data_IF_311018286993
#
_entry.id   IF_311018286993
#
_cell.length_a   1.000
_cell.length_b   1.000
_cell.length_c   1.000
_cell.angle_alpha   90.00
_cell.angle_beta   90.00
_cell.angle_gamma   90.00
#
_symmetry.space_group_name_H-M   'P 1'
#
loop_
_entity.id
_entity.type
_entity.pdbx_description
1 polymer ?
#
# COMPACT_ATOMS: atom_id res chain seq x y z
N UNK A 1 66.61 5.31 -6.13
CA UNK A 1 65.63 4.53 -7.22
C UNK A 1 64.74 4.12 -6.24
N UNK A 2 65.01 3.11 -5.79
CA UNK A 2 64.03 2.33 -4.96
C UNK A 2 62.57 2.79 -3.74
N UNK A 3 63.41 4.01 -3.47
CA UNK A 3 62.63 4.79 -2.63
C UNK A 3 61.50 5.75 -3.24
N UNK A 4 61.30 5.80 -4.24
CA UNK A 4 60.77 6.90 -5.63
C UNK A 4 59.54 5.56 -5.67
N UNK A 5 59.70 4.75 -5.91
CA UNK A 5 58.29 3.43 -6.77
C UNK A 5 57.72 3.30 -5.37
N UNK A 6 58.14 3.12 -4.11
CA UNK A 6 57.66 2.97 -3.15
C UNK A 6 56.10 3.61 -2.63
N UNK A 7 57.10 5.00 -2.91
CA UNK A 7 55.92 6.82 -2.37
C UNK A 7 54.90 5.97 -3.60
N UNK A 8 54.75 6.05 -4.74
CA UNK A 8 54.28 6.07 -5.75
C UNK A 8 53.08 4.62 -5.75
N UNK A 9 53.33 3.67 -5.31
CA UNK A 9 52.68 2.44 -4.99
C UNK A 9 51.76 2.64 -3.72
N UNK A 10 52.08 3.04 -2.44
CA UNK A 10 51.45 4.02 -1.41
C UNK A 10 50.47 4.65 -1.65
N UNK A 11 50.29 5.65 -2.66
CA UNK A 11 49.70 6.13 -3.06
C UNK A 11 48.49 6.25 -3.97
N UNK A 12 48.92 5.06 -5.05
CA UNK A 12 47.88 4.27 -5.75
C UNK A 12 47.03 3.05 -4.59
N UNK A 13 47.23 3.01 -3.74
CA UNK A 13 46.89 1.91 -2.80
C UNK A 13 45.96 2.75 -1.80
N UNK A 14 46.09 3.82 -1.47
CA UNK A 14 45.70 4.91 -0.95
C UNK A 14 44.37 5.41 -1.39
N UNK A 15 44.17 5.53 -2.68
CA UNK A 15 43.29 6.40 -3.93
C UNK A 15 42.45 4.81 -4.23
N UNK A 16 42.48 3.77 -4.37
CA UNK A 16 41.33 2.64 -4.49
C UNK A 16 41.30 2.18 -3.04
N UNK A 17 41.44 2.57 -1.71
CA UNK A 17 40.87 2.56 -0.57
C UNK A 17 39.38 3.44 -0.39
N UNK A 18 39.92 4.66 -0.99
CA UNK A 18 38.66 5.53 -0.96
C UNK A 18 37.68 5.88 -1.94
N UNK A 19 38.14 5.10 -2.97
CA UNK A 19 36.79 4.32 -3.97
C UNK A 19 35.85 3.10 -3.54
N UNK A 20 34.88 3.38 -2.21
CA UNK A 20 34.00 2.68 -1.96
C UNK A 20 32.62 1.88 -2.83
N UNK A 21 32.51 0.76 -3.11
CA UNK A 21 31.47 0.51 -4.17
C UNK A 21 30.07 1.71 -3.88
N UNK A 22 29.84 2.99 -4.76
CA UNK A 22 28.92 3.43 -4.62
C UNK A 22 27.84 2.57 -5.38
N UNK A 23 26.43 2.26 -4.60
CA UNK A 23 25.45 1.08 -5.34
C UNK A 23 25.17 2.74 -6.88
N UNK A 24 24.94 2.02 -7.94
CA UNK A 24 24.50 2.49 -8.70
C UNK A 24 23.36 3.20 -8.70
N UNK A 25 22.80 4.24 -9.12
CA UNK A 25 21.56 4.80 -8.69
C UNK A 25 21.11 5.50 -10.18
N UNK A 26 19.83 5.12 -10.31
CA UNK A 26 19.06 5.89 -11.43
C UNK A 26 18.60 7.17 -10.46
N UNK A 27 18.50 8.10 -10.91
CA UNK A 27 17.66 9.16 -10.37
C UNK A 27 17.10 9.93 -11.67
N UNK A 28 15.58 10.04 -11.37
CA UNK A 28 14.48 10.79 -12.21
C UNK A 28 14.40 11.83 -11.30
N UNK A 29 15.01 12.81 -11.49
CA UNK A 29 14.83 14.50 -10.94
C UNK A 29 13.55 15.14 -10.58
N UNK A 30 13.44 15.83 -9.91
CA UNK A 30 11.46 16.43 -9.64
C UNK A 30 12.06 17.67 -11.05
N UNK A 31 10.67 17.47 -11.50
CA UNK A 31 10.66 18.07 -13.31
C UNK A 31 10.89 17.49 -14.44
N UNK A 32 11.70 16.13 -14.31
CA UNK A 32 11.41 15.56 -15.04
C UNK A 32 10.95 14.67 -15.69
N UNK A 33 10.51 13.80 -16.46
CA UNK A 33 9.96 12.74 -16.84
C UNK A 33 10.44 11.42 -17.08
N UNK A 34 10.34 10.34 -17.39
CA UNK A 34 10.42 9.01 -17.88
C UNK A 34 9.65 8.38 -18.36
N UNK A 35 9.81 8.64 -19.58
CA UNK A 35 8.81 8.13 -20.37
C UNK A 35 8.64 6.01 -20.96
N UNK A 36 8.00 5.44 -20.31
CA UNK A 36 8.47 4.13 -21.15
C UNK A 36 7.12 3.83 -22.40
N UNK A 37 7.61 3.97 -23.59
CA UNK A 37 6.42 3.56 -24.77
C UNK A 37 5.51 1.98 -25.17
N UNK A 38 4.29 1.93 -25.42
CA UNK A 38 3.81 0.78 -25.29
C UNK A 38 4.77 -0.45 -25.84
N UNK A 39 5.15 -1.48 -25.13
CA UNK A 39 5.69 -2.63 -25.78
C UNK A 39 7.37 -1.85 -25.73
N UNK A 40 7.66 -0.95 -24.75
CA UNK A 40 8.94 -0.68 -23.93
C UNK A 40 9.28 -1.28 -23.33
N UNK A 41 10.53 -1.38 -22.83
CA UNK A 41 10.91 -2.13 -21.04
C UNK A 41 12.53 -0.97 -21.13
N UNK A 42 12.63 -0.63 -19.94
CA UNK A 42 13.56 0.04 -19.31
C UNK A 42 13.86 -1.30 -18.24
N UNK A 43 15.58 -1.71 -18.19
CA UNK A 43 15.39 -2.86 -17.05
C UNK A 43 16.92 -1.68 -16.57
N UNK A 44 16.78 -1.73 -15.58
CA UNK A 44 18.03 -1.05 -14.72
C UNK A 44 19.02 -1.99 -13.94
N UNK A 45 18.31 -3.61 -13.84
CA UNK A 45 18.68 -4.16 -12.96
C UNK A 45 19.59 -4.39 -11.49
N UNK A 46 20.30 -4.37 -10.89
CA UNK A 46 20.89 -4.02 -9.54
C UNK A 46 20.62 -2.70 -9.42
N UNK A 47 20.49 -1.54 -10.32
CA UNK A 47 20.88 -0.91 -9.79
C UNK A 47 19.43 -0.05 -9.41
N UNK A 48 19.64 0.39 -8.17
CA UNK A 48 18.62 1.48 -7.36
C UNK A 48 17.62 2.68 -8.08
N UNK A 49 16.23 2.76 -7.89
CA UNK A 49 15.67 3.63 -8.45
C UNK A 49 15.33 4.43 -7.48
N UNK A 50 15.62 6.00 -7.76
CA UNK A 50 15.03 7.01 -7.02
C UNK A 50 14.30 8.35 -8.01
N UNK A 51 12.93 8.02 -7.78
CA UNK A 51 12.22 8.49 -8.46
C UNK A 51 11.96 10.02 -7.97
N UNK A 52 11.70 11.04 -8.53
CA UNK A 52 11.14 12.18 -7.67
C UNK A 52 10.41 13.24 -8.85
N UNK A 53 10.29 12.82 -10.24
CA UNK A 53 9.87 13.29 -11.34
C UNK A 53 8.69 12.82 -11.32
N UNK A 54 7.79 12.80 -12.76
CA UNK A 54 6.81 11.51 -13.57
C UNK A 54 7.31 10.40 -14.05
N UNK A 55 6.81 9.26 -13.61
CA UNK A 55 7.12 8.17 -14.36
C UNK A 55 5.49 7.93 -15.33
N UNK A 56 5.62 8.17 -16.28
CA UNK A 56 4.83 7.30 -17.75
C UNK A 56 4.85 6.55 -18.11
N UNK A 57 3.80 5.44 -17.93
CA UNK A 57 3.89 3.79 -18.12
C UNK A 57 2.49 3.66 -18.93
N UNK A 58 2.73 3.69 -20.31
CA UNK A 58 1.63 3.84 -21.90
C UNK A 58 2.41 2.22 -22.31
N UNK A 59 1.61 1.23 -21.16
CA UNK A 59 1.72 -0.14 -21.51
C UNK A 59 3.34 -0.43 -21.59
N UNK A 60 4.11 -0.14 -21.19
CA UNK A 60 5.51 -0.30 -21.36
C UNK A 60 6.03 -1.16 -19.89
N UNK A 61 7.04 -1.49 -19.83
CA UNK A 61 7.38 -2.15 -18.12
C UNK A 61 9.10 -1.36 -17.97
N UNK A 62 9.04 -1.32 -16.74
CA UNK A 62 10.18 -0.85 -15.24
C UNK A 62 10.11 -1.60 -14.51
N UNK A 63 11.65 -2.01 -14.56
CA UNK A 63 12.11 -3.04 -14.66
C UNK A 63 13.33 -2.42 -13.12
N UNK A 64 13.28 -2.86 -12.48
CA UNK A 64 14.03 -2.33 -11.19
C UNK A 64 14.60 -3.88 -10.65
N UNK A 65 15.43 -4.51 -10.58
CA UNK A 65 16.37 -5.89 -9.42
C UNK A 65 16.57 -5.27 -8.22
N UNK A 66 16.73 -3.83 -7.79
CA UNK A 66 16.82 -3.52 -6.27
C UNK A 66 15.86 -2.69 -5.90
N UNK A 67 16.22 -1.83 -5.04
CA UNK A 67 15.35 -1.54 -4.12
C UNK A 67 14.80 0.14 -5.29
N UNK A 68 13.20 0.01 -5.27
CA UNK A 68 12.57 1.94 -5.59
C UNK A 68 12.39 2.20 -4.79
N UNK A 69 12.87 3.60 -4.72
CA UNK A 69 12.34 5.33 -3.67
C UNK A 69 11.51 6.02 -4.60
N UNK A 70 9.86 6.47 -4.48
CA UNK A 70 9.25 7.21 -4.85
C UNK A 70 9.52 8.57 -3.98
N UNK A 71 9.95 9.45 -4.29
CA UNK A 71 9.43 10.96 -3.40
C UNK A 71 8.05 11.56 -3.14
N UNK A 72 8.06 12.49 -2.37
CA UNK A 72 6.71 12.50 -2.27
C UNK A 72 6.10 13.80 -3.32
N UNK A 73 7.13 14.16 -4.41
CA UNK A 73 6.72 15.22 -5.59
C UNK A 73 6.25 13.83 -6.64
N UNK A 74 7.01 12.54 -6.29
CA UNK A 74 6.87 11.55 -7.58
C UNK A 74 5.11 11.20 -7.71
N UNK A 75 5.03 11.37 -9.41
CA UNK A 75 3.80 10.68 -10.10
C UNK A 75 3.88 9.63 -10.97
N UNK A 76 3.04 8.68 -10.83
CA UNK A 76 2.80 7.37 -11.96
C UNK A 76 1.68 8.30 -13.10
N UNK A 77 1.70 7.68 -14.19
CA UNK A 77 1.04 8.46 -15.31
C UNK A 77 0.95 7.62 -16.41
N UNK A 78 -0.23 7.14 -16.86
CA UNK A 78 -0.43 6.14 -18.26
C UNK A 78 -1.24 4.95 -17.73
N UNK A 79 -1.45 3.83 -17.87
CA UNK A 79 -1.89 2.87 -18.23
C UNK A 79 -1.45 1.30 -18.74
N UNK A 80 -1.85 0.42 -18.18
CA UNK A 80 -1.56 -0.99 -18.40
C UNK A 80 0.08 -1.15 -18.57
N UNK A 81 0.89 -0.20 -17.53
CA UNK A 81 2.30 -0.94 -17.67
C UNK A 81 2.26 -1.96 -16.42
N UNK A 82 3.57 -2.10 -16.49
CA UNK A 82 4.38 -2.84 -15.38
C UNK A 82 5.46 -2.21 -14.76
N UNK A 83 5.11 -1.99 -13.05
CA UNK A 83 6.76 -1.91 -12.35
C UNK A 83 6.92 -2.76 -11.08
N UNK A 84 8.75 -3.18 -12.17
CA UNK A 84 9.61 -4.34 -11.42
C UNK A 84 10.01 -4.10 -10.61
N UNK A 85 10.00 -4.55 -9.20
CA UNK A 85 10.68 -3.88 -7.88
C UNK A 85 11.44 -5.26 -7.28
N UNK A 86 12.27 -5.58 -7.01
CA UNK A 86 13.29 -6.60 -6.81
C UNK A 86 13.62 -6.47 -5.49
N UNK A 87 13.58 -5.35 -4.63
CA UNK A 87 13.98 -5.00 -3.42
C UNK A 87 12.86 -4.34 -2.65
N UNK A 88 13.56 -2.96 -1.45
CA UNK A 88 12.94 -2.51 -1.05
C UNK A 88 12.01 -1.63 -2.10
N UNK A 89 10.22 -1.18 -1.90
CA UNK A 89 9.69 -0.11 -2.25
C UNK A 89 9.65 1.43 -0.95
N UNK A 90 9.93 1.95 -1.36
CA UNK A 90 9.88 3.52 -0.41
C UNK A 90 8.88 4.40 -0.96
N UNK A 91 7.81 4.59 -0.61
CA UNK A 91 6.95 5.83 -0.85
C UNK A 91 7.32 6.95 0.51
N UNK A 92 8.45 8.36 -0.25
CA UNK A 92 8.20 9.30 0.94
C UNK A 92 6.99 10.04 0.85
N UNK A 93 5.65 9.96 -0.29
CA UNK A 93 4.53 10.74 0.41
C UNK A 93 3.93 9.64 -0.61
N UNK A 94 2.19 9.97 -0.59
CA UNK A 94 1.15 8.96 -0.96
C UNK A 94 1.57 8.66 -2.39
N UNK A 95 1.74 7.71 -2.85
CA UNK A 95 1.58 7.21 -4.42
C UNK A 95 0.39 7.04 -5.04
N UNK A 96 0.02 7.10 -5.87
CA UNK A 96 -1.30 6.53 -6.95
C UNK A 96 -0.54 6.47 -8.69
N UNK A 97 -0.31 4.63 -8.39
CA UNK A 97 0.25 4.19 -9.63
C UNK A 97 -0.79 4.19 -10.55
N UNK A 98 -2.36 4.60 -10.56
CA UNK A 98 -3.61 4.57 -11.10
C UNK A 98 -3.82 2.89 -11.91
N UNK A 99 -3.91 2.57 -13.05
CA UNK A 99 -4.18 1.75 -13.96
C UNK A 99 -2.78 0.60 -14.19
N UNK A 100 -2.15 0.56 -13.67
CA UNK A 100 -1.01 -0.09 -13.67
C UNK A 100 -0.65 -0.93 -12.37
N UNK A 101 -0.01 -2.30 -13.23
CA UNK A 101 0.67 -3.28 -12.64
C UNK A 101 1.31 -3.30 -11.67
N UNK A 102 1.85 -3.08 -9.78
CA UNK A 102 2.93 -3.25 -8.84
C UNK A 102 3.35 -4.71 -8.73
N UNK A 103 4.81 -5.47 -9.37
CA UNK A 103 5.00 -6.26 -9.28
C UNK A 103 6.20 -6.47 -8.02
N UNK A 104 6.31 -6.63 -6.78
CA UNK A 104 7.29 -7.15 -6.05
C UNK A 104 7.81 -8.75 -6.42
N UNK A 105 8.86 -8.69 -6.48
CA UNK A 105 9.47 -9.88 -6.80
C UNK A 105 11.14 -10.03 -5.87
N UNK A 106 11.60 -11.08 -6.58
CA UNK A 106 13.23 -11.82 -6.08
C UNK A 106 14.01 -11.05 -6.70
N UNK A 107 14.96 -10.00 -6.46
CA UNK A 107 15.83 -9.32 -6.92
C UNK A 107 17.14 -9.42 -6.62
N UNK A 108 17.94 -9.15 -7.12
CA UNK A 108 19.33 -8.42 -6.71
C UNK A 108 19.89 -8.65 -5.19
N UNK A 109 18.88 -8.05 -3.98
CA UNK A 109 18.94 -8.05 -2.57
C UNK A 109 19.43 -9.08 -2.47
N UNK A 110 20.45 -9.16 -1.25
CA UNK A 110 20.61 -10.23 -0.62
C UNK A 110 20.38 -11.07 0.31
N UNK A 111 18.62 -9.91 0.74
CA UNK A 111 18.20 -10.19 1.74
C UNK A 111 16.93 -10.78 1.40
N UNK A 112 16.07 -11.63 2.40
CA UNK A 112 15.23 -12.10 2.39
C UNK A 112 14.00 -11.55 2.46
N UNK A 113 13.96 -9.91 2.50
CA UNK A 113 12.61 -9.24 3.24
C UNK A 113 12.79 -7.96 1.76
N UNK A 114 11.40 -7.79 1.55
CA UNK A 114 11.41 -6.89 0.92
C UNK A 114 10.41 -5.64 1.95
N UNK A 115 10.62 -4.33 2.55
CA UNK A 115 10.13 -3.45 3.24
C UNK A 115 9.09 -2.73 2.00
N UNK A 116 7.70 -2.69 2.11
CA UNK A 116 6.53 -1.51 1.78
C UNK A 116 6.65 -0.48 2.90
N UNK A 117 7.26 1.23 2.45
CA UNK A 117 6.81 1.95 2.84
C UNK A 117 5.93 3.08 3.03
N UNK A 118 5.00 3.83 2.82
CA UNK A 118 4.17 4.94 2.61
C UNK A 118 3.26 3.97 2.64
N UNK A 119 2.20 5.54 1.44
CA UNK A 119 1.00 5.01 0.65
C UNK A 119 0.87 4.67 -0.32
N UNK A 120 0.11 3.55 -0.81
CA UNK A 120 0.14 3.31 -2.43
C UNK A 120 -1.51 2.77 -3.26
N UNK A 121 -1.77 3.47 -4.39
CA UNK A 121 -2.82 2.94 -4.70
C UNK A 121 -2.34 2.45 -5.67
N UNK A 122 -2.65 1.36 -6.36
CA UNK A 122 -2.82 0.62 -7.54
C UNK A 122 -3.70 -0.46 -8.41
N UNK A 123 -3.75 -0.50 -9.17
CA UNK A 123 -4.96 -1.31 -10.38
C UNK A 123 -4.65 -2.77 -9.94
N UNK A 124 -3.28 -3.42 -9.89
CA UNK A 124 -3.04 -4.58 -9.63
C UNK A 124 -1.51 -4.99 -8.98
N UNK A 125 -1.64 -5.31 -7.57
CA UNK A 125 -0.37 -5.98 -6.72
C UNK A 125 -0.31 -6.87 -6.96
N UNK A 126 1.20 -7.95 -7.60
CA UNK A 126 1.59 -8.81 -7.16
C UNK A 126 2.80 -8.84 -6.42
N UNK A 127 2.32 -10.07 -5.46
CA UNK A 127 3.63 -9.96 -4.28
C UNK A 127 4.13 -11.81 -4.78
N UNK A 128 5.42 -11.43 -5.29
CA UNK A 128 5.71 -13.01 -5.82
C UNK A 128 7.40 -13.58 -5.45
N UNK A 129 7.82 -14.84 -4.72
CA UNK A 129 8.74 -15.15 -4.82
C UNK A 129 8.83 -16.42 -5.00
N UNK A 130 10.27 -16.85 -5.31
CA UNK A 130 10.58 -18.37 -5.81
C UNK A 130 11.56 -18.25 -4.49
N UNK A 131 11.96 -17.59 -3.87
CA UNK A 131 13.16 -17.60 -2.74
C UNK A 131 12.12 -17.70 -0.90
N UNK A 132 11.06 -17.64 -1.43
CA UNK A 132 10.14 -17.54 0.15
C UNK A 132 10.44 -16.13 0.91
N UNK A 133 10.25 -15.05 0.36
CA UNK A 133 11.05 -13.81 0.64
C UNK A 133 9.68 -13.41 1.32
N UNK A 134 9.85 -12.66 2.70
CA UNK A 134 8.81 -12.11 3.46
C UNK A 134 8.72 -10.25 2.80
N UNK A 135 7.41 -9.99 2.66
CA UNK A 135 7.26 -8.77 2.20
C UNK A 135 6.33 -7.65 3.32
N UNK A 136 6.88 -7.21 3.96
CA UNK A 136 6.61 -6.38 5.63
C UNK A 136 6.12 -5.30 4.78
N UNK A 137 4.79 -5.55 4.78
CA UNK A 137 3.74 -3.86 5.25
C UNK A 137 3.65 -2.91 5.99
N UNK A 138 3.30 -1.77 5.79
CA UNK A 138 3.50 -0.46 6.57
C UNK A 138 2.06 -1.02 7.78
N UNK A 139 2.33 -0.41 8.49
CA UNK A 139 1.11 -0.39 9.26
C UNK A 139 -0.17 0.66 8.72
N UNK A 140 -1.24 0.01 9.20
CA UNK A 140 -2.37 0.31 9.37
C UNK A 140 -2.84 0.40 7.35
N UNK A 141 -4.46 1.08 6.63
CA UNK A 141 -4.55 0.87 5.67
C UNK A 141 -4.36 1.38 4.40
N UNK A 142 -2.59 1.41 4.77
CA UNK A 142 -2.03 2.47 3.47
C UNK A 142 -1.38 1.95 2.12
N UNK A 143 -2.23 0.42 1.54
CA UNK A 143 -2.02 0.02 0.88
C UNK A 143 -3.59 0.02 0.00
N UNK A 144 -3.96 0.58 -1.07
CA UNK A 144 -5.06 0.43 -2.08
C UNK A 144 -4.97 -0.56 -2.97
N UNK A 145 -5.52 -1.89 -3.61
CA UNK A 145 -5.56 -2.51 -4.42
C UNK A 145 -6.69 -2.29 -5.14
N UNK A 146 -7.24 -1.83 -6.88
CA UNK A 146 -8.28 -1.48 -7.24
C UNK A 146 -9.04 -2.72 -7.40
N UNK A 147 -8.30 -4.04 -8.57
CA UNK A 147 -8.51 -4.79 -9.11
C UNK A 147 -7.75 -5.88 -8.42
N UNK A 148 -6.50 -6.38 -8.73
CA UNK A 148 -6.31 -8.07 -8.55
C UNK A 148 -5.08 -8.13 -7.37
N UNK A 149 -5.08 -8.36 -5.87
CA UNK A 149 -3.86 -9.01 -5.25
C UNK A 149 -3.31 -10.41 -5.72
N UNK A 150 -2.40 -10.06 -5.94
CA UNK A 150 -1.95 -11.74 -6.42
C UNK A 150 -0.60 -12.09 -5.43
N UNK A 151 -0.54 -13.25 -4.82
CA UNK A 151 0.38 -13.32 -3.55
C UNK A 151 0.70 -14.86 -4.11
N UNK A 152 2.03 -14.93 -4.90
CA UNK A 152 2.36 -16.62 -5.58
C UNK A 152 4.06 -16.72 -4.75
N UNK A 153 3.97 -17.61 -4.43
CA UNK A 153 5.38 -18.23 -3.44
C UNK A 153 5.33 -19.80 -4.20
N UNK A 154 6.33 -20.61 -3.70
CA UNK A 154 6.50 -21.92 -4.41
C UNK A 154 5.85 -22.46 -3.25
N UNK A 155 6.17 -24.42 -3.53
CA UNK A 155 5.43 -24.96 -2.58
C UNK A 155 6.23 -25.29 -1.59
N UNK A 156 7.35 -25.09 -1.49
CA UNK A 156 8.80 -25.30 -0.34
C UNK A 156 9.23 -24.37 0.16
N UNK A 157 9.08 -23.17 -0.65
CA UNK A 157 8.49 -21.58 -0.16
C UNK A 157 8.00 -20.75 -0.37
N UNK A 158 6.92 -20.97 0.37
CA UNK A 158 5.65 -19.94 0.09
C UNK A 158 6.15 -18.68 0.69
N UNK A 159 5.49 -17.30 -0.28
CA UNK A 159 5.53 -16.21 -0.02
C UNK A 159 5.10 -15.79 1.80
N UNK A 160 5.47 -14.99 2.36
CA UNK A 160 5.06 -14.76 3.57
C UNK A 160 5.18 -13.16 4.10
N UNK A 161 3.84 -12.96 4.36
CA UNK A 161 3.40 -11.75 4.66
C UNK A 161 3.71 -11.17 5.90
N UNK A 162 4.42 -9.61 6.05
CA UNK A 162 4.55 -9.52 7.49
C UNK A 162 4.05 -8.07 7.47
N UNK A 163 4.01 -7.40 8.92
CA UNK A 163 3.61 -5.83 8.98
C UNK A 163 4.97 -5.43 10.04
N UNK A 164 5.03 -4.20 9.45
CA UNK A 164 6.38 -3.42 10.18
C UNK A 164 6.21 -3.72 11.49
N UNK A 165 5.14 -2.95 11.88
CA UNK A 165 4.49 -2.58 13.15
C UNK A 165 2.69 -2.83 13.45
N UNK A 166 2.48 -2.97 14.47
CA UNK A 166 0.82 -3.56 14.53
C UNK A 166 0.02 -4.09 13.30
N UNK A 167 -0.75 -3.69 13.05
CA UNK A 167 -1.90 -4.24 11.91
C UNK A 167 -1.50 -3.93 10.63
N UNK A 168 -1.54 -4.51 9.78
CA UNK A 168 -1.20 -4.07 8.31
C UNK A 168 -2.56 -4.54 7.68
N UNK A 169 -2.51 -3.51 7.01
CA UNK A 169 -4.48 -3.56 6.09
C UNK A 169 -3.86 -3.55 4.57
N UNK A 170 -4.22 -4.06 3.63
CA UNK A 170 -4.16 -4.07 2.33
C UNK A 170 -6.17 -3.80 2.19
N UNK A 171 -6.31 -2.46 1.52
CA UNK A 171 -8.01 -2.66 1.14
C UNK A 171 -7.80 -3.09 -0.13
N UNK A 172 -9.03 -3.81 -0.33
CA UNK A 172 -9.56 -3.80 -1.83
C UNK A 172 -10.57 -3.37 -1.84
N UNK A 173 -10.35 -2.85 -3.47
CA UNK A 173 -11.43 -2.05 -4.13
C UNK A 173 -12.63 -3.18 -4.43
N UNK A 174 -13.88 -2.49 -4.65
CA UNK A 174 -15.42 -2.72 -4.94
C UNK A 174 -15.33 -4.05 -5.46
N UNK A 175 -14.80 -4.43 -7.07
CA UNK A 175 -14.56 -5.55 -7.81
C UNK A 175 -12.88 -6.28 -7.31
N UNK A 176 -12.34 -5.81 -6.60
CA UNK A 176 -11.19 -6.50 -6.53
C UNK A 176 -10.83 -7.84 -5.90
N UNK A 177 -10.17 -8.76 -6.55
CA UNK A 177 -9.97 -10.09 -6.80
C UNK A 177 -8.86 -10.78 -5.85
N UNK A 178 -8.59 -11.47 -4.90
CA UNK A 178 -7.24 -11.90 -4.13
C UNK A 178 -7.19 -13.40 -4.60
N UNK A 179 -5.87 -13.37 -5.41
CA UNK A 179 -5.34 -14.78 -5.78
C UNK A 179 -4.44 -15.04 -4.60
N UNK A 180 -4.24 -16.69 -3.93
CA UNK A 180 -3.41 -16.75 -3.01
C UNK A 180 -2.64 -18.23 -3.57
N UNK A 181 -1.69 -18.33 -3.97
CA UNK A 181 -0.77 -19.49 -4.28
C UNK A 181 0.71 -19.74 -3.37
N UNK A 182 0.58 -20.78 -2.23
CA UNK A 182 1.63 -20.73 -1.81
C UNK A 182 2.06 -19.66 -0.73
N UNK A 183 1.10 -19.34 0.01
CA UNK A 183 1.47 -17.62 0.89
C UNK A 183 1.22 -17.85 2.03
N UNK A 184 1.65 -17.59 2.90
CA UNK A 184 0.84 -17.11 4.33
C UNK A 184 1.46 -16.22 5.30
N UNK A 185 0.19 -15.52 5.40
CA UNK A 185 -0.69 -14.38 5.69
C UNK A 185 -0.88 -14.47 7.44
N UNK A 186 -0.02 -14.05 8.37
CA UNK A 186 -0.25 -13.71 9.84
C UNK A 186 -1.70 -12.79 10.33
N UNK A 187 -1.70 -13.05 11.56
CA UNK A 187 -2.97 -12.47 11.61
C UNK A 187 -2.51 -10.96 12.11
N UNK A 188 -1.78 -10.44 12.18
CA UNK A 188 -1.08 -8.94 12.00
C UNK A 188 -1.38 -8.36 10.76
N UNK A 189 -1.81 -9.23 9.62
CA UNK A 189 -2.47 -8.47 8.20
C UNK A 189 -3.29 -8.73 7.44
N UNK A 190 -4.07 -7.79 7.44
CA UNK A 190 -5.85 -8.05 6.85
C UNK A 190 -5.75 -7.73 5.54
N UNK A 191 -5.94 -8.49 4.63
CA UNK A 191 -6.66 -8.12 3.68
C UNK A 191 -8.16 -7.84 2.69
N UNK A 192 -7.76 -7.00 2.30
CA UNK A 192 -10.16 -6.61 2.49
C UNK A 192 -10.08 -5.34 2.88
N UNK A 193 -11.44 -5.41 2.92
CA UNK A 193 -12.30 -4.04 3.81
C UNK A 193 -11.26 -4.52 5.62
N UNK A 194 -10.94 -3.43 5.97
CA UNK A 194 -10.65 -3.45 7.50
C UNK A 194 -12.21 -3.80 7.70
N UNK A 195 -12.63 -4.90 8.79
CA UNK A 195 -13.76 -5.30 9.38
C UNK A 195 -14.38 -4.01 10.33
N UNK A 196 -14.95 -2.91 9.63
CA UNK A 196 -15.58 -2.14 9.95
C UNK A 196 -16.21 -2.79 11.45
N UNK A 197 -15.94 -2.99 12.58
CA UNK A 197 -16.60 -3.36 13.72
C UNK A 197 -18.24 -2.60 13.29
N UNK A 198 -18.78 -4.05 12.52
CA UNK A 198 -20.53 -3.52 12.65
C UNK A 198 -20.88 -3.05 14.16
N UNK A 199 -20.75 -2.00 14.35
CA UNK A 199 -21.23 -1.21 15.73
C UNK A 199 -22.92 -1.79 15.14
N UNK A 200 -22.75 -2.88 16.52
CA UNK A 200 -24.54 -3.57 16.05
C UNK A 200 -25.40 -2.13 16.93
N UNK A 201 -25.91 -1.66 15.87
CA UNK A 201 -27.01 -0.71 16.36
C UNK A 201 -27.68 -1.41 17.41
N UNK A 202 -28.04 -1.10 18.48
CA UNK A 202 -28.90 -1.86 19.16
C UNK A 202 -29.96 -1.67 18.99
N UNK A 203 -30.43 -2.98 17.85
CA UNK A 203 -31.98 -2.92 17.56
C UNK A 203 -32.23 -3.22 19.00
N UNK A 204 -33.13 -2.20 19.14
CA UNK A 204 -34.88 -2.17 20.62
C UNK A 204 -34.69 -3.91 20.58
N UNK A 205 -34.81 -4.43 21.12
CA UNK A 205 -35.40 -5.89 21.66
C UNK A 205 -36.40 -5.59 21.27
N UNK A 206 -37.16 -6.89 20.05
CA UNK A 206 -38.31 -6.99 19.69
C UNK A 206 -39.65 -6.35 21.17
N UNK A 207 -39.41 -7.01 22.57
CA UNK A 207 -40.28 -6.17 23.30
C UNK A 207 -40.30 -4.54 23.77
N UNK A 208 -39.22 -4.07 23.89
CA UNK A 208 -38.71 -2.53 23.79
C UNK A 208 -39.36 -2.17 22.23
N UNK A 209 -39.63 -2.12 20.84
CA UNK A 209 -40.69 -2.31 19.94
C UNK A 209 -42.29 -2.03 20.58
N UNK A 210 -42.82 -3.42 21.09
CA UNK A 210 -44.01 -3.47 21.77
C UNK A 210 -43.88 -2.88 22.76
N UNK A 211 -42.80 -2.58 23.64
CA UNK A 211 -43.61 -1.41 24.29
C UNK A 211 -43.54 0.03 24.14
N UNK A 212 -42.71 0.69 22.89
CA UNK A 212 -42.92 2.19 23.05
C UNK A 212 -43.85 2.02 22.18
N UNK A 213 -44.55 1.05 21.32
CA UNK A 213 -45.84 0.90 20.20
C UNK A 213 -46.69 1.35 21.14
N UNK A 214 -46.93 0.29 22.19
CA UNK A 214 -47.81 0.56 23.62
C UNK A 214 -48.23 1.80 24.03
N UNK A 215 -47.05 2.00 24.63
CA UNK A 215 -47.00 4.27 25.24
C UNK A 215 -47.15 5.05 23.97
N UNK A 216 -47.09 5.26 22.79
CA UNK A 216 -47.82 6.11 21.63
C UNK A 216 -48.80 5.46 21.55
N UNK A 217 -49.85 4.51 21.40
CA UNK A 217 -51.07 4.25 21.54
C UNK A 217 -51.93 4.91 22.62
N UNK A 218 -50.95 4.77 23.67
CA UNK A 218 -51.43 5.17 25.30
C UNK A 218 -51.28 6.26 24.93
N UNK A 219 -50.31 7.26 24.73
CA UNK A 219 -50.29 8.99 24.14
C UNK A 219 -51.10 9.34 23.66
N UNK A 220 -51.82 8.65 22.66
CA UNK A 220 -52.31 8.98 21.59
C UNK A 220 -54.09 8.75 22.21
N UNK A 221 -54.30 7.75 22.76
CA UNK A 221 -55.33 7.40 23.59
C UNK A 221 -55.48 8.76 24.66
N UNK A 222 -54.90 9.12 25.43
CA UNK A 222 -54.92 10.26 26.46
C UNK A 222 -55.05 11.50 25.64
N UNK A 223 -54.13 12.11 24.55
CA UNK A 223 -54.58 13.03 23.96
C UNK A 223 -55.97 12.97 23.29
N UNK A 224 -56.70 12.64 22.68
CA UNK A 224 -57.98 12.25 22.08
C UNK A 224 -58.80 12.21 23.42
N UNK A 225 -58.77 12.09 24.45
CA UNK A 225 -59.93 12.53 25.92
C UNK A 225 -60.02 13.23 26.15
N UNK A 226 -58.67 14.47 26.16
CA UNK A 226 -58.79 16.03 26.66
C UNK A 226 -58.52 16.45 25.65
N UNK A 227 -59.35 17.22 24.34
CA UNK A 227 -59.01 18.20 23.74
C UNK A 227 -58.80 19.42 24.50
N UNK A 228 -59.06 19.86 25.81
CA UNK A 228 -58.82 20.67 26.84
C UNK A 228 -57.19 20.82 26.85
N UNK A 229 -56.69 19.52 27.62
CA UNK A 229 -54.94 19.83 28.24
C UNK A 229 -54.14 20.41 27.40
N UNK A 230 -54.00 20.13 25.52
CA UNK A 230 -53.62 20.11 24.71
C UNK A 230 -53.44 21.70 24.48
N UNK A 231 -54.27 22.68 24.56
CA UNK A 231 -54.76 23.83 24.73
C UNK A 231 -53.45 24.66 26.14
N UNK A 232 -53.49 24.09 26.92
CA UNK A 232 -52.75 24.40 28.10
C UNK A 232 -51.40 23.90 28.52
N UNK A 233 -50.40 23.05 27.39
CA UNK A 233 -49.45 22.56 27.06
C UNK A 233 -48.61 23.87 26.31
N UNK A 234 -49.60 24.47 24.96
CA UNK A 234 -48.88 25.30 24.05
C UNK A 234 -49.23 26.35 24.69
N UNK A 235 -49.80 26.66 25.62
CA UNK A 235 -49.56 28.19 26.06
C UNK A 235 -48.89 28.04 27.50
N UNK A 236 -47.72 27.66 27.94
CA UNK A 236 -46.54 27.19 28.64
C UNK A 236 -45.12 27.83 27.68
N UNK A 237 -45.31 27.16 26.60
CA UNK A 237 -44.12 27.16 25.27
C UNK A 237 -43.55 28.75 25.14
N UNK A 238 -44.79 29.83 25.12
CA UNK A 238 -44.47 31.09 25.03
C UNK A 238 -44.37 32.17 26.15
N UNK A 239 -43.57 31.56 27.38
CA UNK A 239 -43.07 32.11 28.49
C UNK A 239 -41.85 31.83 28.44
#
# INVERSE_FOLDING_TARGET
>A
MLRQSLRWLAGAALAAALCGPVAAQWVTPPGSSLDVPPGGAIDIACTSLDMQGTLNMNGGTLNVDSSATFGSGATVTGSNGTISVGGDLILSGPLDAGNNTLVLRDGCDPGNTTQLSGTLVVQNLVLQSTTGRAFVLPAGANITVLGTLTLQGTSTQPVQLASASGTAVINLGPSATVTRTFASVPSSVQIGAATSTVISIPTLSEYGLMLLSLLLGAAMYWTRRDPAAARAALARLRR
#
